data_IF_534175604129
#
_entry.id   IF_534175604129
#
_cell.length_a   1.000
_cell.length_b   1.000
_cell.length_c   1.000
_cell.angle_alpha   90.00
_cell.angle_beta   90.00
_cell.angle_gamma   90.00
#
_symmetry.space_group_name_H-M   'P 1'
#
loop_
_entity.id
_entity.type
_entity.pdbx_description
1 polymer ?
#
# COMPACT_ATOMS: atom_id res chain seq x y z
N UNK A 1 -13.00 25.33 -9.69
CA UNK A 1 -13.56 23.76 -9.32
C UNK A 1 -14.31 23.83 -10.84
N UNK A 2 -13.64 22.54 -11.04
CA UNK A 2 -13.28 21.89 -12.29
C UNK A 2 -14.19 20.71 -11.66
N UNK A 3 -15.89 20.32 -12.60
CA UNK A 3 -16.56 19.24 -12.66
C UNK A 3 -16.62 18.69 -13.92
N UNK A 4 -16.40 17.62 -12.98
CA UNK A 4 -16.12 16.27 -14.29
C UNK A 4 -17.48 16.02 -14.21
N UNK A 5 -18.50 15.28 -15.36
CA UNK A 5 -19.42 14.45 -15.81
C UNK A 5 -19.02 13.44 -15.42
N UNK A 6 -19.63 12.83 -14.89
CA UNK A 6 -20.21 10.97 -15.10
C UNK A 6 -20.30 10.66 -16.55
N UNK A 7 -19.67 10.77 -17.31
CA UNK A 7 -19.29 10.50 -18.86
C UNK A 7 -17.75 10.01 -19.55
N UNK A 8 -17.27 9.67 -20.25
CA UNK A 8 -16.36 9.54 -20.51
C UNK A 8 -15.42 10.63 -21.35
N UNK A 9 -14.22 10.33 -21.04
CA UNK A 9 -13.42 11.65 -21.23
C UNK A 9 -13.76 12.34 -22.69
N UNK A 10 -13.91 11.73 -24.03
CA UNK A 10 -14.41 12.73 -24.87
C UNK A 10 -15.60 13.63 -24.60
N UNK A 11 -16.67 13.22 -23.92
CA UNK A 11 -18.04 13.87 -23.42
C UNK A 11 -17.27 15.21 -22.90
N UNK A 12 -16.32 14.98 -21.58
CA UNK A 12 -16.04 15.68 -20.83
C UNK A 12 -15.32 17.10 -21.61
N UNK A 13 -14.24 16.24 -22.65
CA UNK A 13 -13.56 17.43 -23.45
C UNK A 13 -15.10 18.69 -24.87
N UNK A 14 -15.67 17.46 -24.81
CA UNK A 14 -16.59 18.41 -25.92
C UNK A 14 -17.67 18.64 -25.24
N UNK A 15 -17.81 18.70 -23.68
CA UNK A 15 -19.04 19.55 -23.37
C UNK A 15 -18.46 21.23 -23.35
N UNK A 16 -17.28 21.71 -23.56
CA UNK A 16 -16.71 22.94 -24.04
C UNK A 16 -16.99 23.13 -25.10
N UNK A 17 -17.70 22.52 -26.23
CA UNK A 17 -18.25 22.75 -27.28
C UNK A 17 -18.74 21.72 -28.05
N UNK A 18 -20.40 21.48 -27.53
CA UNK A 18 -20.96 20.21 -28.12
C UNK A 18 -20.55 20.19 -29.73
N UNK A 19 -20.54 20.76 -30.74
CA UNK A 19 -20.29 20.35 -32.09
C UNK A 19 -18.74 20.25 -32.53
N UNK A 20 -18.51 19.90 -31.36
CA UNK A 20 -17.01 20.07 -31.66
C UNK A 20 -16.21 18.23 -32.74
N UNK A 21 -15.85 18.27 -33.21
CA UNK A 21 -15.10 16.82 -33.93
C UNK A 21 -14.20 16.19 -33.38
N UNK A 22 -14.35 15.09 -33.64
CA UNK A 22 -13.52 13.88 -32.61
C UNK A 22 -11.65 14.82 -32.99
N UNK A 23 -11.43 15.35 -34.52
CA UNK A 23 -10.16 16.05 -34.26
C UNK A 23 -9.86 17.45 -33.44
N UNK A 24 -10.97 18.08 -33.65
CA UNK A 24 -10.60 19.32 -32.46
C UNK A 24 -10.62 18.46 -30.96
N UNK A 25 -11.28 17.80 -30.51
CA UNK A 25 -11.01 17.21 -29.33
C UNK A 25 -9.53 16.75 -29.15
N UNK A 26 -9.10 16.01 -30.10
CA UNK A 26 -7.87 15.30 -29.97
C UNK A 26 -6.95 16.44 -30.07
N UNK A 27 -7.31 17.46 -30.89
CA UNK A 27 -6.06 18.78 -30.87
C UNK A 27 -6.44 19.73 -29.35
N UNK A 28 -7.58 19.88 -28.56
CA UNK A 28 -7.56 20.86 -27.49
C UNK A 28 -6.62 19.57 -27.00
N UNK A 29 -6.63 18.06 -26.66
CA UNK A 29 -5.87 17.56 -25.34
C UNK A 29 -4.90 17.65 -25.57
N UNK A 30 -4.44 17.77 -26.93
CA UNK A 30 -2.90 17.63 -27.39
C UNK A 30 -2.40 19.71 -26.72
N UNK A 31 -3.07 20.10 -26.70
CA UNK A 31 -3.13 21.40 -26.68
C UNK A 31 -3.01 21.60 -25.05
N UNK A 32 -3.90 20.78 -24.12
CA UNK A 32 -3.49 20.73 -23.02
C UNK A 32 -2.79 19.80 -22.18
N UNK A 33 -1.87 18.90 -23.32
CA UNK A 33 -0.69 18.37 -23.05
C UNK A 33 -0.90 16.63 -21.97
N UNK A 34 -2.41 16.43 -22.77
CA UNK A 34 -3.12 15.14 -21.91
C UNK A 34 -3.36 14.04 -23.10
N UNK A 35 -2.95 14.37 -24.02
CA UNK A 35 -3.31 13.73 -24.94
C UNK A 35 -2.31 12.07 -24.84
N UNK A 36 -1.19 12.14 -24.70
CA UNK A 36 -0.69 11.33 -24.62
C UNK A 36 -0.81 10.46 -23.34
N UNK A 37 -1.30 10.55 -22.13
CA UNK A 37 -2.03 10.26 -21.28
C UNK A 37 -3.41 9.54 -21.33
N UNK A 38 -3.90 10.51 -22.18
CA UNK A 38 -5.46 9.67 -22.27
C UNK A 38 -5.43 8.68 -23.30
N UNK A 39 -3.96 8.29 -24.31
CA UNK A 39 -4.10 7.18 -24.96
C UNK A 39 -3.31 6.12 -24.15
N UNK A 40 -2.73 6.13 -22.83
CA UNK A 40 -2.35 5.34 -21.83
C UNK A 40 -3.47 4.04 -21.40
N UNK A 41 -4.47 5.35 -21.35
CA UNK A 41 -6.27 4.47 -20.74
C UNK A 41 -6.21 2.81 -21.63
N UNK A 42 -7.12 1.86 -21.10
CA UNK A 42 -7.53 0.82 -22.31
C UNK A 42 -8.49 0.85 -23.30
N UNK A 43 -9.25 2.69 -23.07
CA UNK A 43 -10.03 2.37 -23.65
C UNK A 43 -9.94 4.00 -24.54
N UNK A 44 -8.96 4.79 -23.59
CA UNK A 44 -8.31 5.74 -24.78
C UNK A 44 -9.30 6.92 -24.31
N UNK A 45 -10.02 7.75 -25.08
CA UNK A 45 -10.79 9.00 -25.00
C UNK A 45 -12.43 8.09 -24.58
N UNK A 46 -12.30 7.11 -24.46
CA UNK A 46 -13.73 6.35 -24.23
C UNK A 46 -13.88 5.87 -22.57
N UNK A 47 -12.36 6.34 -22.10
CA UNK A 47 -12.55 5.94 -20.75
C UNK A 47 -13.47 6.44 -20.06
N UNK A 48 -14.55 6.07 -19.72
CA UNK A 48 -15.78 6.24 -18.60
C UNK A 48 -14.67 7.24 -17.38
N UNK A 49 -15.27 8.38 -17.01
CA UNK A 49 -15.11 9.53 -16.03
C UNK A 49 -16.12 9.23 -14.88
N UNK A 50 -15.83 8.78 -14.20
CA UNK A 50 -16.97 8.95 -12.74
C UNK A 50 -16.31 9.85 -11.40
N UNK A 51 -16.28 10.94 -11.89
CA UNK A 51 -16.20 12.07 -10.23
C UNK A 51 -14.78 12.93 -10.66
N UNK A 52 -14.93 13.81 -9.53
CA UNK A 52 -13.38 14.49 -9.64
C UNK A 52 -11.95 13.87 -9.43
N UNK A 53 -12.05 12.78 -9.82
CA UNK A 53 -10.44 11.88 -9.45
C UNK A 53 -9.93 11.15 -11.01
N UNK A 54 -10.76 11.38 -11.76
CA UNK A 54 -10.24 10.68 -13.14
C UNK A 54 -9.46 11.40 -13.83
N UNK A 55 -9.19 12.81 -13.86
CA UNK A 55 -8.08 13.36 -14.68
C UNK A 55 -6.59 13.22 -13.92
N UNK A 56 -6.63 12.63 -12.66
CA UNK A 56 -5.22 12.24 -11.50
C UNK A 56 -5.54 10.76 -11.68
N UNK A 57 -5.33 10.04 -12.06
CA UNK A 57 -5.16 8.61 -12.28
C UNK A 57 -3.49 8.45 -11.01
N UNK A 58 -3.68 8.84 -9.49
CA UNK A 58 -2.96 9.24 -8.82
C UNK A 58 -4.22 8.50 -7.25
N UNK A 59 -3.79 7.33 -6.77
CA UNK A 59 -4.33 6.89 -5.79
C UNK A 59 -3.72 6.89 -4.85
N UNK A 60 -4.14 7.28 -3.88
CA UNK A 60 -3.33 7.74 -2.11
C UNK A 60 -3.88 6.53 -1.54
N UNK A 61 -2.92 5.41 -0.67
CA UNK A 61 -3.40 4.35 -0.05
C UNK A 61 -2.58 5.38 1.31
N UNK A 62 -3.56 5.03 1.91
CA UNK A 62 -3.15 5.03 3.81
C UNK A 62 -3.14 3.97 4.42
N UNK A 63 -2.20 3.29 4.93
CA UNK A 63 -2.03 2.18 6.13
C UNK A 63 -2.50 2.51 6.82
N UNK A 64 -3.32 3.31 7.94
CA UNK A 64 -3.92 3.54 8.75
C UNK A 64 -5.30 2.78 9.03
N UNK A 65 -6.00 2.44 8.10
CA UNK A 65 -7.30 1.27 8.25
C UNK A 65 -6.85 0.01 8.15
N UNK A 66 -6.12 -0.64 7.74
CA UNK A 66 -5.41 -1.83 8.06
C UNK A 66 -4.75 -2.45 9.58
N UNK A 67 -4.92 -1.98 10.38
CA UNK A 67 -3.96 -2.11 11.24
C UNK A 67 -4.63 -3.27 12.54
N UNK A 68 -5.63 -3.90 12.17
CA UNK A 68 -6.59 -4.84 12.85
C UNK A 68 -6.43 -6.28 12.37
N UNK A 69 -5.35 -6.41 11.03
CA UNK A 69 -5.74 -7.58 10.56
C UNK A 69 -4.08 -8.93 9.98
N UNK A 70 -4.85 -9.95 10.81
CA UNK A 70 -3.81 -11.40 10.80
C UNK A 70 -3.05 -11.73 9.60
N UNK A 71 -2.00 -12.03 10.38
CA UNK A 71 -1.51 -12.78 9.31
C UNK A 71 -1.61 -12.79 7.30
N UNK A 72 -3.07 -14.15 7.44
CA UNK A 72 -3.46 -13.98 6.33
C UNK A 72 -4.95 -13.34 5.79
N UNK A 73 -4.54 -12.45 6.43
CA UNK A 73 -5.79 -11.18 6.30
C UNK A 73 -4.62 -10.39 5.56
N UNK A 74 -3.56 -9.76 5.94
CA UNK A 74 -2.62 -9.47 5.17
C UNK A 74 -2.61 -9.72 3.65
N UNK A 75 -1.66 -11.37 3.53
CA UNK A 75 -1.50 -11.63 1.80
C UNK A 75 -2.76 -11.08 1.22
N UNK A 76 -4.02 -11.20 1.74
CA UNK A 76 -5.66 -11.15 1.03
C UNK A 76 -5.31 -9.40 0.63
N UNK A 77 -4.93 -8.46 1.20
CA UNK A 77 -4.94 -7.17 1.25
C UNK A 77 -3.69 -6.70 0.32
N UNK A 78 -2.36 -7.40 0.20
CA UNK A 78 -1.29 -7.55 -0.34
C UNK A 78 -1.56 -7.63 -1.98
N UNK A 79 -2.29 -8.71 -2.11
CA UNK A 79 -2.68 -9.20 -3.82
C UNK A 79 -4.37 -8.22 -3.95
N UNK A 80 -5.33 -7.52 -3.27
CA UNK A 80 -5.94 -7.57 -3.76
C UNK A 80 -5.09 -5.39 -4.00
N UNK A 81 -4.53 -4.83 -3.01
CA UNK A 81 -3.85 -3.74 -3.43
C UNK A 81 -2.82 -4.06 -4.88
N UNK A 82 -2.04 -4.65 -4.91
CA UNK A 82 -1.70 -5.05 -6.35
C UNK A 82 -2.26 -5.00 -7.69
N UNK A 83 -3.96 -5.80 -7.29
CA UNK A 83 -4.86 -5.66 -8.46
C UNK A 83 -5.26 -4.42 -8.62
N UNK A 84 -5.46 -3.38 -7.39
CA UNK A 84 -5.83 -2.16 -8.22
C UNK A 84 -5.13 -1.15 -7.98
N UNK A 85 -3.97 -1.38 -8.02
CA UNK A 85 -2.75 0.06 -8.77
C UNK A 85 -1.81 -0.65 -9.76
N UNK A 86 -2.38 -1.72 -10.39
CA UNK A 86 -2.19 -2.22 -11.36
C UNK A 86 -2.82 -1.21 -12.96
N UNK A 87 -1.84 -0.73 -13.17
CA UNK A 87 -1.79 0.65 -14.41
C UNK A 87 -2.30 1.88 -13.73
N UNK A 88 -2.00 2.09 -12.12
CA UNK A 88 -2.40 3.68 -11.88
C UNK A 88 -0.92 4.34 -11.18
N UNK A 89 -0.83 5.29 -11.52
CA UNK A 89 -0.21 6.12 -10.56
C UNK A 89 -0.62 5.75 -8.85
N UNK A 90 0.06 5.47 -7.69
CA UNK A 90 -0.16 4.95 -7.29
C UNK A 90 1.01 5.59 -5.79
N UNK A 91 0.21 6.05 -5.19
CA UNK A 91 1.01 7.23 -4.03
C UNK A 91 0.68 6.44 -2.69
N UNK A 92 2.10 5.51 -1.86
CA UNK A 92 1.23 4.93 -1.06
C UNK A 92 2.19 5.66 0.32
N UNK A 93 1.49 5.80 1.77
CA UNK A 93 2.22 6.38 2.51
C UNK A 93 1.40 5.21 3.94
N UNK A 94 2.72 4.37 4.47
CA UNK A 94 2.27 3.10 5.33
C UNK A 94 3.11 3.42 6.19
N UNK A 95 2.63 3.00 7.40
CA UNK A 95 3.66 2.42 8.89
C UNK A 95 3.95 0.85 8.63
N UNK A 96 3.66 0.23 7.63
CA UNK A 96 3.91 -1.19 7.72
C UNK A 96 5.03 -1.20 6.47
N UNK A 97 6.39 -1.81 6.56
CA UNK A 97 6.53 -2.05 5.54
C UNK A 97 6.15 -2.76 4.48
N UNK A 98 5.72 -3.59 5.05
CA UNK A 98 5.29 -5.07 4.51
C UNK A 98 4.51 -4.72 2.53
N UNK A 99 4.03 -3.37 2.67
CA UNK A 99 2.89 -2.29 2.12
C UNK A 99 3.72 -2.06 0.50
N UNK A 100 4.72 -1.38 0.99
CA UNK A 100 5.72 -0.89 -0.10
C UNK A 100 6.84 -1.73 -0.27
N UNK A 101 6.93 -2.59 -0.30
CA UNK A 101 7.94 -3.59 -0.52
C UNK A 101 8.06 -3.87 -2.05
N UNK A 102 6.91 -3.83 -2.60
CA UNK A 102 7.10 -4.20 -4.52
C UNK A 102 6.82 -2.68 -5.00
N UNK A 103 6.78 -1.18 -4.01
CA UNK A 103 6.65 0.03 -4.77
C UNK A 103 8.00 -0.27 -5.76
N UNK A 104 7.64 0.51 -7.14
CA UNK A 104 8.39 0.89 -8.03
C UNK A 104 9.73 2.12 -7.51
N UNK A 105 8.92 2.95 -6.31
CA UNK A 105 9.87 3.58 -5.70
C UNK A 105 9.43 4.21 -4.42
N UNK A 106 10.35 3.95 -3.85
CA UNK A 106 10.12 4.18 -2.09
C UNK A 106 10.53 5.59 -1.36
N UNK A 107 10.12 5.94 -0.85
CA UNK A 107 10.78 7.83 -0.37
C UNK A 107 10.84 7.53 1.15
N UNK A 108 11.98 7.90 1.72
CA UNK A 108 12.22 7.32 3.46
C UNK A 108 12.18 9.11 3.91
N UNK A 109 11.21 9.37 4.87
CA UNK A 109 11.29 10.67 5.33
C UNK A 109 11.56 10.39 7.07
N UNK A 110 12.67 11.14 6.84
CA UNK A 110 12.89 11.49 8.19
C UNK A 110 12.97 13.45 9.07
N UNK A 111 12.32 13.70 9.37
CA UNK A 111 12.43 15.31 10.19
C UNK A 111 12.31 15.96 9.10
N UNK A 112 11.41 15.61 8.44
CA UNK A 112 10.19 16.47 7.28
C UNK A 112 11.08 16.46 5.97
N UNK A 113 12.57 15.36 5.66
CA UNK A 113 13.08 15.67 4.89
C UNK A 113 12.93 14.01 4.55
N UNK A 114 13.49 13.94 2.90
CA UNK A 114 13.97 12.71 2.31
C UNK A 114 15.36 12.62 2.67
N UNK A 115 15.27 11.50 3.30
CA UNK A 115 16.43 10.95 3.46
C UNK A 115 17.47 9.92 2.90
N UNK A 116 16.33 9.28 2.41
CA UNK A 116 16.39 7.73 1.27
C UNK A 116 15.67 7.56 0.41
N UNK A 117 15.89 6.92 -0.94
CA UNK A 117 15.22 6.93 -1.71
C UNK A 117 15.76 5.51 -3.34
N UNK A 118 15.22 4.48 -3.35
CA UNK A 118 15.28 3.65 -3.99
C UNK A 118 14.39 2.38 -4.04
N UNK A 119 14.30 1.40 -4.90
CA UNK A 119 13.28 0.12 -4.79
C UNK A 119 13.72 -0.26 -3.00
N UNK A 120 12.99 -1.42 -2.78
CA UNK A 120 13.25 -2.52 -1.92
C UNK A 120 14.33 -2.60 -1.44
N UNK A 121 15.25 -3.20 -2.89
CA UNK A 121 16.47 -4.28 -2.68
C UNK A 121 17.43 -3.34 -2.61
N UNK A 122 18.12 -2.10 -3.11
CA UNK A 122 18.36 -1.03 -3.12
C UNK A 122 18.86 -0.55 -1.59
N UNK A 123 17.23 -0.30 -1.17
CA UNK A 123 16.98 0.17 0.33
C UNK A 123 17.40 -0.38 1.26
N UNK A 124 17.32 -1.84 1.27
CA UNK A 124 17.60 -3.20 2.02
C UNK A 124 19.25 -3.11 1.98
N UNK A 125 19.95 -3.16 0.81
CA UNK A 125 21.36 -2.93 0.36
C UNK A 125 22.19 -2.45 1.78
N UNK A 126 22.04 -0.98 1.73
CA UNK A 126 22.29 0.04 2.89
C UNK A 126 21.85 -0.48 4.13
N UNK A 127 23.23 -1.52 4.70
CA UNK A 127 23.10 -2.27 6.27
C UNK A 127 22.70 -0.81 7.70
N UNK A 128 23.59 0.53 6.77
CA UNK A 128 23.38 1.86 8.13
C UNK A 128 22.38 2.50 7.44
N UNK A 129 21.48 2.76 6.57
CA UNK A 129 19.97 3.30 6.13
C UNK A 129 19.11 3.19 7.47
N UNK A 130 18.02 4.07 7.04
CA UNK A 130 16.91 4.44 7.65
C UNK A 130 15.90 2.76 7.54
N UNK A 131 16.04 2.93 6.18
CA UNK A 131 15.26 2.13 5.98
C UNK A 131 15.49 1.06 6.45
N UNK A 132 16.51 0.41 6.26
CA UNK A 132 16.91 -0.77 6.84
C UNK A 132 16.75 -1.34 8.58
N UNK A 133 16.97 -0.10 9.36
CA UNK A 133 16.93 -0.25 10.77
C UNK A 133 15.41 -0.17 10.71
N UNK A 134 14.38 0.20 9.88
CA UNK A 134 13.00 0.20 10.30
C UNK A 134 13.07 -1.08 9.98
N UNK A 135 13.25 -1.95 8.65
CA UNK A 135 12.89 -3.42 8.26
C UNK A 135 13.21 -3.93 9.23
N UNK A 136 14.44 -4.01 9.81
CA UNK A 136 14.90 -4.98 11.03
C UNK A 136 13.72 -4.76 12.69
N UNK A 137 13.32 -3.62 12.56
CA UNK A 137 12.53 -3.64 14.16
C UNK A 137 11.34 -3.91 13.62
N UNK A 138 10.66 -3.96 12.56
CA UNK A 138 9.20 -4.40 11.87
C UNK A 138 9.49 -5.72 11.96
N UNK A 139 10.52 -6.43 11.82
CA UNK A 139 10.63 -8.30 11.21
C UNK A 139 10.82 -9.04 12.83
N UNK A 140 11.68 -8.13 13.90
CA UNK A 140 11.86 -8.27 15.03
C UNK A 140 9.98 -8.38 15.69
N UNK A 141 9.71 -7.40 15.85
CA UNK A 141 7.90 -7.04 15.93
C UNK A 141 7.23 -8.26 15.38
N UNK A 142 7.55 -8.74 14.08
CA UNK A 142 6.44 -9.04 14.00
C UNK A 142 6.90 -10.60 13.95
N UNK A 143 8.16 -11.62 14.82
CA UNK A 143 8.52 -12.29 15.03
C UNK A 143 7.98 -12.38 16.49
N UNK A 144 8.34 -11.39 16.94
CA UNK A 144 7.97 -11.18 18.43
C UNK A 144 6.73 -12.26 18.98
N UNK A 145 5.78 -11.65 18.09
CA UNK A 145 4.06 -12.10 18.40
C UNK A 145 4.16 -14.17 18.32
N UNK A 146 5.49 -14.44 17.61
CA UNK A 146 5.65 -15.85 16.84
C UNK A 146 6.39 -17.05 18.00
N UNK A 147 6.44 -16.25 19.36
CA UNK A 147 7.40 -16.62 20.15
C UNK A 147 7.17 -16.08 21.89
N UNK A 148 5.96 -16.07 22.23
CA UNK A 148 4.87 -16.52 23.36
C UNK A 148 4.72 -17.99 23.67
N UNK A 149 4.66 -18.66 22.24
CA UNK A 149 3.95 -19.92 22.84
C UNK A 149 5.55 -20.93 23.23
N UNK A 150 6.26 -20.39 23.73
CA UNK A 150 7.91 -21.67 24.24
C UNK A 150 7.22 -22.66 24.57
N UNK A 151 7.30 -23.82 23.97
CA UNK A 151 6.72 -25.11 24.62
C UNK A 151 7.79 -25.57 25.95
N UNK A 152 8.75 -24.75 26.08
CA UNK A 152 9.90 -25.08 27.36
C UNK A 152 9.02 -24.93 28.22
N UNK A 153 8.77 -23.62 28.26
CA UNK A 153 8.23 -23.27 29.56
C UNK A 153 7.18 -23.52 30.24
N UNK A 154 6.18 -24.38 29.40
CA UNK A 154 4.79 -25.36 30.20
C UNK A 154 5.38 -26.51 30.28
N UNK A 155 6.52 -27.04 30.14
CA UNK A 155 6.98 -27.74 30.87
C UNK A 155 7.36 -28.26 32.01
N UNK A 156 8.08 -26.96 32.43
CA UNK A 156 8.65 -26.50 33.85
C UNK A 156 7.76 -26.13 34.83
N UNK A 157 6.57 -26.11 34.38
CA UNK A 157 5.73 -25.14 35.01
C UNK A 157 4.38 -26.48 35.47
N UNK A 158 4.42 -27.36 34.76
CA UNK A 158 3.87 -28.31 34.79
C UNK A 158 4.33 -29.13 35.84
N UNK A 159 5.94 -29.69 35.64
CA UNK A 159 6.43 -30.09 36.64
C UNK A 159 6.41 -29.89 38.04
N UNK A 160 6.18 -28.19 37.99
CA UNK A 160 6.47 -27.87 39.46
C UNK A 160 5.15 -27.85 39.83
N UNK A 161 3.95 -28.17 39.09
CA UNK A 161 2.44 -28.07 40.20
C UNK A 161 2.50 -29.31 40.19
N UNK A 162 2.90 -30.96 39.50
CA UNK A 162 2.93 -31.73 39.45
C UNK A 162 3.59 -32.24 41.36
N UNK A 163 5.00 -31.45 41.26
CA UNK A 163 5.43 -31.45 42.80
C UNK A 163 4.89 -30.37 43.82
N UNK A 164 4.10 -29.68 43.27
CA UNK A 164 3.13 -29.37 44.61
C UNK A 164 2.21 -30.15 44.76
N UNK A 165 1.43 -30.93 44.33
CA UNK A 165 0.20 -31.64 44.37
C UNK A 165 0.86 -32.94 45.66
N UNK A 166 2.11 -33.46 45.03
CA UNK A 166 2.73 -34.59 45.56
C UNK A 166 2.90 -33.95 46.85
N UNK A 167 3.49 -32.82 47.12
CA UNK A 167 3.85 -32.71 48.69
C UNK A 167 2.71 -32.30 49.64
N UNK A 168 1.78 -31.61 49.33
CA UNK A 168 0.37 -31.88 49.62
C UNK A 168 -0.28 -33.08 50.23
N UNK A 169 0.42 -34.00 50.11
CA UNK A 169 -0.46 -35.47 50.37
C UNK A 169 0.19 -36.07 51.60
N UNK A 170 1.30 -35.72 51.73
CA UNK A 170 2.28 -36.36 52.89
C UNK A 170 1.97 -35.67 54.45
N UNK A 171 0.76 -34.70 54.25
CA UNK A 171 0.78 -34.19 55.71
C UNK A 171 -0.68 -33.90 56.27
N UNK A 172 -1.29 -35.44 56.13
CA UNK A 172 -2.76 -35.50 56.99
C UNK A 172 -2.48 -36.88 57.49
#
# INVERSE_FOLDING_TARGET
DTVLFNDNIEYNIRYGKPDATKEEIIQAAIDAQIHDKILMFPDGYETECRGVGFLFNIQVLLDEATSALDTSTERGIQNALARVTKNRTTISIAHRLSTVVNADLILVLKDGKICEQGNHEDLLSNKNGVYFDMWEKQQKDANSEIFSDDPIEMLNDEKKIQKKKNSKKEII
#
